data_IF_744642792652
#
_entry.id   IF_744642792652
#
_cell.length_a   1.000
_cell.length_b   1.000
_cell.length_c   1.000
_cell.angle_alpha   90.00
_cell.angle_beta   90.00
_cell.angle_gamma   90.00
#
_symmetry.space_group_name_H-M   'P 1'
#
loop_
_entity.id
_entity.type
_entity.pdbx_description
1 polymer ?
#
# COMPACT_ATOMS: atom_id res chain seq x y z
N UNK A 1 10.66 28.91 1.23
CA UNK A 1 11.82 28.79 2.50
C UNK A 1 11.39 26.91 3.20
N UNK A 2 12.31 26.40 3.83
CA UNK A 2 12.25 25.12 4.12
C UNK A 2 11.57 25.51 5.54
N UNK A 3 10.75 23.94 6.46
CA UNK A 3 10.05 24.60 7.19
C UNK A 3 10.88 23.28 8.39
N UNK A 4 11.12 24.02 9.79
CA UNK A 4 11.85 23.11 10.73
C UNK A 4 10.73 21.64 10.85
N UNK A 5 11.51 20.53 10.97
CA UNK A 5 10.73 19.36 11.30
C UNK A 5 9.32 19.00 10.11
N UNK A 6 9.46 19.92 9.22
CA UNK A 6 8.72 19.05 8.04
C UNK A 6 9.63 18.54 6.83
N UNK A 7 9.16 17.65 6.39
CA UNK A 7 9.80 17.65 4.87
C UNK A 7 9.06 17.85 3.95
N UNK A 8 9.86 18.17 2.77
CA UNK A 8 9.99 18.50 1.62
C UNK A 8 10.25 17.49 0.65
N UNK A 9 9.27 16.34 0.09
CA UNK A 9 9.33 15.61 -0.41
C UNK A 9 9.64 15.35 -2.12
N UNK A 10 9.19 16.77 -2.36
CA UNK A 10 8.29 17.10 -4.33
C UNK A 10 9.86 17.53 -4.82
N UNK A 11 11.01 18.27 -4.94
CA UNK A 11 12.11 18.36 -5.56
C UNK A 11 12.58 16.71 -5.83
N UNK A 12 12.61 16.11 -4.66
CA UNK A 12 13.08 15.02 -4.29
C UNK A 12 12.29 13.85 -5.72
N UNK A 13 10.96 13.55 -5.77
CA UNK A 13 10.00 13.11 -6.47
C UNK A 13 10.25 13.68 -7.57
N UNK A 14 10.49 14.81 -8.42
CA UNK A 14 10.38 15.11 -9.29
C UNK A 14 12.00 14.82 -10.08
N UNK A 15 13.01 14.84 -9.59
CA UNK A 15 14.32 14.06 -10.19
C UNK A 15 14.26 12.65 -10.47
N UNK A 16 13.35 12.06 -9.03
CA UNK A 16 12.86 10.39 -9.44
C UNK A 16 12.24 10.58 -10.89
N UNK A 17 11.24 10.53 -11.09
CA UNK A 17 10.08 10.87 -11.80
C UNK A 17 11.37 11.12 -13.34
N UNK A 18 12.14 11.97 -13.16
CA UNK A 18 12.50 12.80 -14.74
C UNK A 18 13.55 11.16 -15.16
N UNK A 19 14.20 10.40 -13.58
CA UNK A 19 15.36 9.23 -14.07
C UNK A 19 14.40 8.40 -14.34
N UNK A 20 13.50 7.97 -13.60
CA UNK A 20 12.40 6.77 -13.92
C UNK A 20 12.01 6.97 -15.35
N UNK A 21 11.80 8.03 -16.08
CA UNK A 21 10.90 8.26 -17.12
C UNK A 21 11.99 8.16 -18.31
N UNK A 22 13.14 8.60 -18.35
CA UNK A 22 14.26 9.02 -19.11
C UNK A 22 14.65 7.70 -19.53
N UNK A 23 14.60 6.42 -18.52
CA UNK A 23 14.89 4.97 -18.74
C UNK A 23 13.49 4.36 -19.13
N UNK A 24 12.69 4.60 -18.71
CA UNK A 24 11.44 3.72 -19.37
C UNK A 24 11.16 4.17 -20.54
N UNK A 25 11.35 5.87 -21.18
CA UNK A 25 11.04 6.01 -22.87
C UNK A 25 12.29 5.02 -23.59
N UNK A 26 13.42 4.95 -22.91
CA UNK A 26 14.33 3.26 -23.17
C UNK A 26 13.38 2.21 -24.31
N UNK A 27 12.50 1.58 -23.27
CA UNK A 27 11.49 0.66 -23.46
C UNK A 27 11.34 0.34 -24.82
N UNK A 28 11.24 -0.46 -25.50
CA UNK A 28 10.70 -0.74 -26.82
C UNK A 28 9.22 -0.37 -27.16
N UNK A 29 9.12 0.66 -27.84
CA UNK A 29 7.83 1.17 -28.31
C UNK A 29 7.11 2.59 -27.57
N UNK A 30 7.91 3.22 -26.76
CA UNK A 30 7.94 3.94 -26.00
C UNK A 30 7.63 5.46 -26.81
N UNK A 31 9.03 4.99 -27.41
CA UNK A 31 9.06 6.68 -28.07
C UNK A 31 7.47 7.18 -29.32
N UNK A 32 6.96 6.02 -29.88
CA UNK A 32 5.80 5.69 -30.98
C UNK A 32 4.91 6.40 -30.09
N UNK A 33 4.63 5.36 -28.77
CA UNK A 33 3.71 6.19 -27.96
C UNK A 33 3.21 7.70 -27.24
N UNK A 34 4.52 8.34 -27.30
CA UNK A 34 4.90 9.39 -27.08
C UNK A 34 4.35 10.52 -28.33
N UNK A 35 4.81 10.03 -29.19
CA UNK A 35 4.55 11.06 -30.52
C UNK A 35 2.90 10.66 -30.79
N UNK A 36 1.91 10.03 -30.23
CA UNK A 36 0.83 9.86 -29.93
C UNK A 36 -0.21 10.60 -29.57
N UNK A 37 0.12 10.01 -27.81
CA UNK A 37 -0.47 10.57 -26.43
C UNK A 37 -0.10 12.20 -26.06
N UNK A 38 1.40 12.61 -26.40
CA UNK A 38 1.93 13.87 -26.64
C UNK A 38 2.95 13.82 -25.19
N UNK A 39 2.86 14.70 -24.22
CA UNK A 39 4.00 14.92 -23.36
C UNK A 39 3.18 14.35 -21.74
N UNK A 40 2.38 13.74 -22.17
CA UNK A 40 1.82 13.56 -20.48
C UNK A 40 1.97 12.34 -20.52
N UNK A 41 3.25 11.48 -20.09
CA UNK A 41 3.18 10.09 -19.28
C UNK A 41 3.30 10.42 -17.93
N UNK A 42 2.61 9.82 -17.37
CA UNK A 42 2.35 9.68 -16.03
C UNK A 42 2.76 8.18 -15.23
N UNK A 43 3.30 8.20 -14.55
CA UNK A 43 4.08 6.59 -13.90
C UNK A 43 2.71 6.34 -13.22
N UNK A 44 2.30 5.19 -13.35
CA UNK A 44 1.64 4.65 -12.81
C UNK A 44 1.51 5.24 -11.17
N UNK A 45 2.13 4.83 -10.47
CA UNK A 45 2.15 5.23 -8.97
C UNK A 45 1.88 6.70 -8.50
N UNK A 46 2.36 7.67 -9.43
CA UNK A 46 1.69 8.87 -9.51
C UNK A 46 0.36 9.20 -10.04
N UNK A 47 -0.11 8.76 -10.99
CA UNK A 47 -1.63 8.35 -11.25
C UNK A 47 -2.67 8.12 -9.98
N UNK A 48 -2.22 6.81 -9.39
CA UNK A 48 -2.25 5.83 -8.31
C UNK A 48 -2.37 6.63 -6.90
N UNK A 49 -1.57 7.94 -6.63
CA UNK A 49 -1.46 8.47 -5.52
C UNK A 49 -2.26 9.98 -6.07
N UNK A 50 -2.71 10.03 -6.73
CA UNK A 50 -3.55 11.47 -7.57
C UNK A 50 -5.00 10.74 -7.35
N UNK A 51 -5.12 9.91 -7.67
CA UNK A 51 -6.62 9.69 -7.54
C UNK A 51 -6.74 9.73 -6.03
N UNK A 52 -6.28 8.87 -5.46
CA UNK A 52 -5.90 8.80 -3.72
C UNK A 52 -6.32 10.03 -3.27
N UNK A 53 -6.00 11.09 -3.86
CA UNK A 53 -5.89 12.89 -3.12
C UNK A 53 -7.23 13.13 -3.46
N UNK A 54 -7.46 12.64 -4.44
CA UNK A 54 -8.86 13.06 -5.40
C UNK A 54 -10.06 12.33 -4.27
N UNK A 55 -9.75 11.13 -4.01
CA UNK A 55 -10.95 9.89 -3.53
C UNK A 55 -10.80 10.77 -2.31
N UNK A 56 -9.94 11.65 -1.42
CA UNK A 56 -10.17 11.80 0.24
C UNK A 56 -10.70 13.00 0.40
N UNK A 57 -10.83 13.28 -0.60
CA UNK A 57 -11.66 15.09 -0.29
C UNK A 57 -12.76 14.77 0.29
N UNK A 58 -13.11 16.01 1.39
CA UNK A 58 -14.10 16.21 2.54
C UNK A 58 -13.18 15.32 3.94
N UNK A 59 -12.31 15.21 4.33
CA UNK A 59 -11.82 15.12 5.70
C UNK A 59 -12.10 13.32 5.19
N UNK A 60 -11.94 12.39 4.06
CA UNK A 60 -12.15 11.16 3.97
C UNK A 60 -10.15 10.46 3.51
N UNK A 61 -9.67 10.60 4.97
CA UNK A 61 -8.64 10.14 4.82
C UNK A 61 -8.39 8.23 4.83
N UNK A 62 -8.11 8.22 3.67
CA UNK A 62 -7.21 7.29 2.97
C UNK A 62 -6.36 6.65 2.78
N UNK A 63 -6.40 4.78 2.89
CA UNK A 63 -5.15 4.29 2.32
C UNK A 63 -5.67 3.39 1.46
N UNK A 64 -4.59 3.10 0.32
CA UNK A 64 -4.37 2.46 -1.08
C UNK A 64 -3.66 1.55 -1.13
N UNK A 65 -3.74 0.02 -1.49
CA UNK A 65 -2.55 -0.93 -1.27
C UNK A 65 -2.55 -1.43 -2.42
N UNK A 66 -1.55 -1.77 -3.31
CA UNK A 66 -1.41 -1.96 -4.46
C UNK A 66 -0.36 -3.14 -4.24
N UNK A 67 -0.94 -4.51 -4.59
CA UNK A 67 0.07 -5.76 -4.19
C UNK A 67 0.58 -6.64 -5.97
N UNK A 68 1.58 -6.09 -6.25
CA UNK A 68 2.13 -6.32 -7.23
C UNK A 68 3.23 -7.65 -7.25
N UNK A 69 3.61 -8.07 -8.54
CA UNK A 69 4.20 -9.26 -8.87
C UNK A 69 5.88 -9.13 -8.03
N UNK A 70 5.88 -7.60 -8.09
CA UNK A 70 7.27 -7.20 -7.58
C UNK A 70 7.58 -6.45 -6.46
N UNK A 71 6.26 -5.48 -6.01
CA UNK A 71 6.25 -4.49 -4.74
C UNK A 71 5.24 -4.34 -4.09
N UNK A 72 4.46 -4.11 -3.25
CA UNK A 72 3.86 -3.91 -2.04
C UNK A 72 4.12 -2.22 -2.29
N UNK A 73 2.97 -1.23 -2.87
CA UNK A 73 2.96 -0.03 -2.09
C UNK A 73 1.88 0.47 -1.29
N UNK A 74 2.27 0.90 -0.53
CA UNK A 74 1.16 1.69 -0.10
C UNK A 74 0.60 2.88 -0.09
N UNK A 75 -0.12 3.38 -0.06
CA UNK A 75 -0.67 5.29 -0.58
C UNK A 75 -1.49 5.40 0.81
N UNK A 76 -0.94 6.57 1.41
CA UNK A 76 -1.94 7.14 2.81
C UNK A 76 -2.11 8.67 2.51
N UNK A 77 -2.98 9.06 2.78
CA UNK A 77 -3.97 10.64 2.22
C UNK A 77 -4.18 10.65 3.43
N UNK A 78 -3.81 11.88 4.59
CA UNK A 78 -4.13 12.47 5.54
C UNK A 78 -2.90 12.72 6.61
N UNK A 79 -3.67 13.92 7.49
CA UNK A 79 -2.56 14.67 8.18
C UNK A 79 -1.73 13.50 9.36
N UNK A 80 -2.33 12.10 9.91
CA UNK A 80 -1.81 11.54 10.53
C UNK A 80 -1.25 11.98 11.52
N UNK A 81 -1.69 13.31 12.47
CA UNK A 81 -1.35 14.03 13.34
C UNK A 81 -1.40 13.35 14.74
N UNK A 82 -0.65 13.44 15.85
CA UNK A 82 -1.24 13.18 17.39
C UNK A 82 -2.36 13.45 17.94
N UNK A 83 -3.58 12.47 18.38
CA UNK A 83 -4.88 12.71 18.34
C UNK A 83 -5.21 13.57 19.98
N UNK A 84 -3.90 13.55 20.53
CA UNK A 84 -4.34 14.68 21.88
C UNK A 84 -2.86 15.20 22.40
N UNK A 85 -3.10 16.61 23.29
CA UNK A 85 -2.14 17.50 23.35
C UNK A 85 -0.98 16.38 24.30
N UNK A 86 -1.26 15.71 24.89
CA UNK A 86 -0.71 14.52 25.64
C UNK A 86 0.54 13.60 24.87
N UNK A 87 -0.08 13.55 23.75
CA UNK A 87 0.92 12.81 22.56
C UNK A 87 2.19 13.76 21.73
N UNK A 88 3.47 13.82 22.00
CA UNK A 88 4.30 14.64 21.77
C UNK A 88 4.84 13.49 19.96
N UNK A 89 4.66 14.24 19.42
CA UNK A 89 5.37 13.87 17.53
C UNK A 89 6.76 13.66 17.74
N UNK A 90 7.82 12.88 17.75
CA UNK A 90 8.72 12.75 17.49
C UNK A 90 9.71 12.60 16.34
N UNK A 91 10.13 12.69 15.82
CA UNK A 91 11.06 13.07 14.31
C UNK A 91 10.13 14.42 13.52
N UNK A 92 11.03 13.94 12.70
CA UNK A 92 9.91 15.04 11.41
C UNK A 92 8.46 14.68 11.07
N UNK A 93 7.39 15.81 10.73
CA UNK A 93 6.57 15.33 10.16
C UNK A 93 6.25 15.02 8.52
N UNK A 94 5.38 13.64 8.89
CA UNK A 94 5.11 13.28 7.45
C UNK A 94 4.51 13.74 6.19
N UNK A 95 4.44 13.88 5.34
CA UNK A 95 3.95 14.17 3.87
C UNK A 95 2.55 14.03 4.75
N UNK A 96 1.74 14.75 4.16
CA UNK A 96 0.18 14.32 4.15
C UNK A 96 -0.11 13.48 2.92
N UNK A 97 0.36 13.50 1.97
CA UNK A 97 0.48 12.34 0.68
C UNK A 97 1.98 11.96 0.65
N UNK A 98 1.44 10.31 1.14
CA UNK A 98 2.81 9.68 1.46
C UNK A 98 2.34 8.35 0.65
N UNK A 99 4.09 7.84 0.12
CA UNK A 99 3.77 6.33 -0.23
C UNK A 99 5.56 5.92 0.16
N UNK A 100 4.85 4.43 0.89
CA UNK A 100 5.89 3.80 0.56
C UNK A 100 5.87 2.30 -0.45
N UNK A 101 7.42 1.63 -0.59
CA UNK A 101 7.29 1.18 -1.43
C UNK A 101 8.08 0.16 -1.07
N UNK A 102 7.28 -1.39 -1.02
CA UNK A 102 7.92 -2.44 -0.41
C UNK A 102 8.98 -3.45 -1.51
N UNK A 103 10.41 -3.66 -1.52
CA UNK A 103 10.68 -4.00 -2.81
C UNK A 103 10.62 -5.54 -2.38
N UNK A 104 10.85 -5.79 -1.35
CA UNK A 104 11.10 -7.28 -0.74
C UNK A 104 9.54 -7.85 -0.97
N UNK A 105 8.74 -7.15 -0.86
CA UNK A 105 7.11 -7.69 -0.63
C UNK A 105 6.68 -7.86 -2.26
N UNK A 106 6.55 -9.07 -3.15
CA UNK A 106 5.68 -8.95 -3.91
C UNK A 106 5.31 -10.78 -4.24
N UNK A 107 4.53 -10.83 -5.28
CA UNK A 107 3.88 -12.36 -5.88
C UNK A 107 4.59 -13.21 -6.29
N UNK A 108 5.74 -12.17 -7.07
CA UNK A 108 6.10 -13.04 -8.35
C UNK A 108 7.86 -12.86 -7.94
N UNK A 109 8.36 -11.98 -8.69
CA UNK A 109 9.49 -11.49 -8.91
C UNK A 109 10.31 -11.35 -7.09
N UNK A 110 9.82 -10.75 -6.14
CA UNK A 110 9.96 -10.82 -4.69
C UNK A 110 9.74 -12.01 -3.85
N UNK A 111 8.96 -13.05 -4.47
CA UNK A 111 8.37 -14.44 -3.37
C UNK A 111 9.73 -14.36 -2.43
N UNK A 112 10.81 -15.09 -2.67
CA UNK A 112 11.93 -15.71 -2.07
C UNK A 112 12.00 -14.38 -0.73
N UNK A 113 12.43 -13.12 -1.14
CA UNK A 113 12.46 -12.07 -0.38
C UNK A 113 11.10 -12.24 0.89
N UNK A 114 9.88 -12.27 0.30
CA UNK A 114 8.87 -12.40 0.96
C UNK A 114 8.76 -13.15 2.21
N UNK A 115 9.06 -14.87 1.71
CA UNK A 115 9.41 -15.61 2.57
C UNK A 115 10.44 -15.23 3.65
N UNK A 116 11.76 -14.65 3.40
CA UNK A 116 12.70 -14.41 4.18
C UNK A 116 12.18 -13.67 5.45
N UNK A 117 11.18 -12.10 4.94
CA UNK A 117 10.97 -11.29 5.58
C UNK A 117 9.74 -11.84 6.81
N UNK A 118 9.30 -12.98 6.48
CA UNK A 118 8.40 -13.47 7.90
C UNK A 118 8.52 -14.82 8.44
N UNK A 119 8.02 -15.14 9.23
CA UNK A 119 8.00 -16.60 10.50
C UNK A 119 7.83 -17.25 9.45
N UNK A 120 8.12 -18.79 9.36
CA UNK A 120 7.52 -20.20 9.16
C UNK A 120 6.19 -20.43 9.68
N UNK A 121 6.30 -19.99 10.81
CA UNK A 121 4.75 -19.82 12.15
C UNK A 121 3.77 -19.02 11.43
N UNK A 122 4.16 -18.01 11.21
CA UNK A 122 2.98 -16.86 10.27
C UNK A 122 2.71 -17.29 9.14
N UNK A 123 3.49 -18.02 8.31
CA UNK A 123 2.79 -18.53 7.17
C UNK A 123 2.01 -19.63 7.28
N UNK A 124 2.09 -20.29 8.72
CA UNK A 124 1.57 -21.88 8.25
C UNK A 124 0.50 -21.21 9.62
N UNK A 125 0.01 -20.06 10.23
CA UNK A 125 -0.75 -19.61 10.62
C UNK A 125 -2.13 -18.87 9.39
N UNK A 126 -1.65 -18.21 8.83
CA UNK A 126 -2.66 -17.57 7.59
C UNK A 126 -2.55 -18.67 6.78
N UNK A 127 -1.58 -19.61 6.40
CA UNK A 127 -2.36 -21.46 5.46
C UNK A 127 -3.61 -22.21 5.92
N UNK A 128 -3.62 -21.92 7.38
CA UNK A 128 -5.12 -22.27 8.36
C UNK A 128 -4.25 -24.06 8.48
N UNK A 129 -3.06 -24.22 8.20
CA UNK A 129 -3.05 -25.79 8.69
C UNK A 129 -1.14 -25.81 9.32
N UNK A 130 -1.28 -25.74 10.35
CA UNK A 130 0.05 -27.09 11.12
C UNK A 130 0.99 -28.35 10.66
N UNK A 131 -0.05 -28.65 9.97
CA UNK A 131 0.20 -30.17 8.96
C UNK A 131 -0.02 -30.26 7.64
N UNK A 132 0.32 -28.74 6.85
CA UNK A 132 0.59 -29.65 5.29
C UNK A 132 1.35 -29.86 4.93
N UNK A 133 1.44 -30.76 3.82
CA UNK A 133 2.45 -31.76 3.41
C UNK A 133 2.86 -30.74 2.17
N UNK A 134 2.28 -29.69 2.50
CA UNK A 134 2.93 -27.93 1.63
C UNK A 134 4.51 -27.73 1.67
N UNK A 135 5.19 -27.90 0.64
CA UNK A 135 6.47 -27.98 0.98
C UNK A 135 6.45 -26.40 0.12
N UNK A 136 6.67 -25.33 1.79
CA UNK A 136 6.27 -23.88 1.84
C UNK A 136 7.16 -23.51 0.99
N UNK A 137 8.64 -23.50 1.25
CA UNK A 137 9.68 -23.21 0.47
C UNK A 137 9.78 -23.25 -0.92
N UNK A 138 9.51 -24.66 -1.67
CA UNK A 138 9.30 -24.39 -2.71
C UNK A 138 8.41 -23.88 -3.72
N UNK A 139 7.45 -23.90 -3.07
CA UNK A 139 5.86 -22.88 -3.53
C UNK A 139 6.29 -21.72 -3.69
N UNK A 140 7.49 -20.68 -3.11
CA UNK A 140 7.76 -19.64 -3.51
C UNK A 140 8.77 -19.72 -4.24
N UNK A 141 9.98 -20.52 -4.49
CA UNK A 141 10.45 -20.78 -5.05
C UNK A 141 9.37 -20.76 -6.72
N UNK A 142 9.05 -21.88 -6.95
CA UNK A 142 8.29 -21.92 -7.77
C UNK A 142 7.31 -20.39 -8.76
N UNK A 143 6.92 -20.03 -7.34
CA UNK A 143 6.56 -18.31 -8.06
C UNK A 143 7.17 -17.32 -8.21
N UNK A 144 9.03 -17.40 -7.44
CA UNK A 144 9.91 -16.52 -8.22
C UNK A 144 10.61 -17.13 -9.73
N UNK A 145 10.71 -18.59 -9.87
CA UNK A 145 10.70 -18.99 -10.74
C UNK A 145 9.65 -18.34 -12.16
N UNK A 146 8.66 -18.43 -11.94
CA UNK A 146 7.62 -18.42 -12.77
C UNK A 146 6.58 -17.32 -12.75
N UNK A 147 6.93 -16.52 -13.45
CA UNK A 147 6.36 -14.84 -12.90
C UNK A 147 5.34 -15.07 -13.61
N UNK A 148 4.77 -15.70 -14.61
CA UNK A 148 3.78 -15.47 -15.41
C UNK A 148 2.37 -16.82 -15.16
N UNK A 149 2.92 -17.36 -13.95
CA UNK A 149 1.93 -18.58 -13.45
C UNK A 149 1.18 -17.79 -12.61
N UNK A 150 -0.69 -18.55 -13.18
CA UNK A 150 -1.61 -17.87 -12.22
C UNK A 150 -2.18 -19.39 -11.92
N UNK A 151 -2.37 -18.71 -10.69
CA UNK A 151 -2.79 -19.76 -9.51
C UNK A 151 -4.67 -20.52 -10.22
N UNK A 152 -4.78 -21.86 -10.88
CA UNK A 152 -5.87 -22.12 -10.87
C UNK A 152 -6.61 -23.32 -9.84
N UNK A 153 -5.68 -23.49 -9.20
CA UNK A 153 -6.22 -24.89 -8.25
C UNK A 153 -6.22 -24.01 -6.95
N UNK A 154 -7.42 -24.49 -6.32
CA UNK A 154 -7.82 -24.17 -4.32
C UNK A 154 -6.44 -24.44 -3.71
N UNK A 155 -5.63 -25.04 -3.79
CA UNK A 155 -4.24 -24.94 -2.86
C UNK A 155 -3.18 -23.76 -3.29
N UNK A 156 -3.47 -23.65 -4.65
CA UNK A 156 -2.65 -22.42 -4.91
C UNK A 156 -2.95 -21.42 -4.46
N UNK A 157 -4.81 -20.72 -4.84
CA UNK A 157 -5.15 -20.20 -4.83
C UNK A 157 -4.88 -19.71 -3.12
N UNK A 158 -4.88 -20.49 -2.57
CA UNK A 158 -5.11 -20.29 -0.57
C UNK A 158 -3.57 -20.23 -1.00
N UNK A 159 -2.41 -20.69 -1.14
CA UNK A 159 -1.42 -19.98 -1.26
C UNK A 159 -0.83 -18.58 -1.37
N UNK A 160 -1.28 -18.45 -2.73
CA UNK A 160 -1.13 -16.75 -3.54
C UNK A 160 -1.57 -15.91 -2.32
N UNK A 161 -3.54 -16.27 -1.65
CA UNK A 161 -3.80 -15.46 -0.93
C UNK A 161 -2.90 -15.25 0.31
N UNK A 162 -2.57 -16.34 0.80
CA UNK A 162 -1.52 -16.11 2.06
C UNK A 162 -0.25 -15.59 2.10
N UNK A 163 0.04 -15.00 0.51
CA UNK A 163 1.11 -14.56 0.40
C UNK A 163 0.58 -12.78 -0.22
N UNK A 164 -0.32 -12.69 -0.62
CA UNK A 164 -0.88 -11.36 -0.16
C UNK A 164 -1.55 -10.67 1.40
N UNK A 165 -1.52 -11.50 1.98
CA UNK A 165 -1.92 -11.09 3.54
C UNK A 165 -0.61 -10.74 3.91
N UNK A 166 1.01 -11.77 3.18
CA UNK A 166 1.60 -11.45 4.05
C UNK A 166 2.16 -10.03 4.14
N UNK A 167 2.38 -9.80 2.35
CA UNK A 167 2.90 -8.77 1.82
C UNK A 167 1.27 -7.62 2.40
N UNK A 168 0.30 -7.79 2.60
CA UNK A 168 -0.47 -6.25 3.53
C UNK A 168 0.37 -6.30 5.26
N UNK A 169 0.28 -7.35 5.55
CA UNK A 169 0.60 -7.17 7.06
C UNK A 169 2.04 -6.72 7.05
N UNK A 170 3.10 -6.68 6.73
CA UNK A 170 4.28 -6.50 6.89
C UNK A 170 4.56 -5.28 6.18
N UNK A 171 3.68 -4.76 5.07
CA UNK A 171 3.77 -3.76 4.20
C UNK A 171 2.91 -2.46 5.23
N UNK A 172 1.52 -2.98 5.88
CA UNK A 172 1.10 -1.66 6.50
C UNK A 172 2.06 -1.44 8.21
N UNK A 173 2.79 -2.49 8.52
CA UNK A 173 3.39 -2.66 9.85
C UNK A 173 4.49 -1.48 9.27
N UNK A 174 5.02 -1.63 8.30
CA UNK A 174 6.32 -0.38 8.19
C UNK A 174 5.46 0.96 7.67
N UNK A 175 4.45 0.99 7.10
CA UNK A 175 3.86 2.49 6.72
C UNK A 175 3.45 3.32 7.57
N UNK A 176 2.79 2.51 8.65
CA UNK A 176 1.85 3.04 10.04
C UNK A 176 3.14 3.78 11.13
N UNK A 177 2.70 5.02 11.80
CA UNK A 177 3.32 5.16 12.84
C UNK A 177 3.09 4.34 14.04
N UNK A 178 4.36 4.27 14.81
CA UNK A 178 4.16 3.57 16.22
C UNK A 178 3.86 4.77 17.41
N UNK A 179 2.96 4.50 18.23
CA UNK A 179 3.35 4.98 19.67
C UNK A 179 4.35 3.97 20.57
N UNK A 180 5.23 4.77 21.22
CA UNK A 180 5.92 4.70 21.82
C UNK A 180 5.87 5.36 23.41
N UNK A 181 5.72 4.65 25.23
CA UNK A 181 5.81 5.21 26.13
C UNK A 181 7.46 5.56 26.93
N UNK A 182 7.07 6.58 27.41
CA UNK A 182 8.31 7.09 27.69
C UNK A 182 8.21 7.80 29.46
N UNK A 183 8.75 6.79 30.31
CA UNK A 183 8.61 7.18 31.57
C UNK A 183 9.28 8.64 32.14
N UNK A 184 8.72 9.04 32.74
CA UNK A 184 9.38 10.56 32.83
C UNK A 184 8.78 10.68 34.54
N UNK A 185 10.30 11.73 35.71
CA UNK A 185 9.54 12.10 36.79
C UNK A 185 8.60 12.73 36.86
N UNK A 186 7.73 13.30 35.52
CA UNK A 186 6.15 13.48 35.76
C UNK A 186 4.89 13.03 35.35
N UNK A 187 5.76 11.47 34.96
CA UNK A 187 4.26 10.36 34.84
C UNK A 187 4.94 9.62 33.26
N UNK A 188 3.73 8.86 33.34
CA UNK A 188 3.94 8.60 31.65
C UNK A 188 4.10 9.24 30.25
N UNK A 189 4.77 9.88 29.64
CA UNK A 189 3.96 10.45 28.37
C UNK A 189 4.30 9.60 27.32
N UNK A 190 3.19 9.86 26.26
CA UNK A 190 3.36 9.34 24.78
C UNK A 190 3.78 9.63 23.48
N UNK A 191 4.62 8.69 22.65
CA UNK A 191 5.55 10.27 21.80
C UNK A 191 4.98 8.88 20.19
N UNK A 192 4.77 9.36 19.36
CA UNK A 192 4.19 9.21 18.30
C UNK A 192 5.01 9.21 17.27
N UNK A 193 5.66 8.47 16.34
CA UNK A 193 6.45 8.78 15.42
C UNK A 193 5.67 7.89 14.06
N UNK A 194 6.27 8.76 12.97
CA UNK A 194 5.07 8.51 11.68
C UNK A 194 3.91 8.90 11.95
N UNK A 195 3.12 8.57 10.91
CA UNK A 195 1.45 9.09 10.62
C UNK A 195 0.61 8.16 12.17
N UNK A 196 -0.17 8.90 12.80
CA UNK A 196 -1.51 8.32 12.99
C UNK A 196 -2.17 7.66 11.71
N UNK A 197 -2.64 6.42 11.47
CA UNK A 197 -3.81 6.38 10.70
C UNK A 197 -5.15 5.27 11.42
N UNK A 198 -5.19 5.50 12.39
CA UNK A 198 -6.09 5.00 13.28
C UNK A 198 -7.43 5.38 12.51
N UNK A 199 -8.13 6.57 12.58
CA UNK A 199 -8.83 7.19 11.80
C UNK A 199 -9.19 7.21 10.58
N UNK A 200 -8.52 6.62 9.42
CA UNK A 200 -8.27 6.20 7.96
C UNK A 200 -10.26 5.63 7.78
N UNK A 201 -10.41 6.59 7.06
CA UNK A 201 -12.11 6.17 6.45
C UNK A 201 -11.75 4.97 5.68
N UNK A 202 -10.97 5.18 4.58
CA UNK A 202 -11.23 3.92 3.69
C UNK A 202 -9.66 3.40 3.64
N UNK A 203 -9.91 1.93 3.23
CA UNK A 203 -8.53 1.14 2.66
C UNK A 203 -9.21 0.65 1.40
N UNK A 204 -8.37 1.41 -0.02
CA UNK A 204 -8.44 0.49 -1.30
C UNK A 204 -7.44 -0.51 -1.44
N UNK A 205 -8.18 -1.70 -1.85
CA UNK A 205 -6.68 -2.41 -2.31
C UNK A 205 -7.26 -2.53 -3.61
N UNK A 206 -6.06 -2.76 -4.29
CA UNK A 206 -5.74 -2.80 -5.59
C UNK A 206 -4.84 -3.96 -6.17
N UNK A 207 -4.30 -4.01 -7.42
CA UNK A 207 -3.29 -5.10 -7.95
C UNK A 207 -4.42 -6.73 -7.83
N UNK A 208 -3.47 -7.51 -8.72
CA UNK A 208 -3.86 -8.89 -9.53
C UNK A 208 -4.37 -9.88 -8.27
N UNK A 209 -3.98 -9.77 -7.12
CA UNK A 209 -4.36 -10.81 -5.72
C UNK A 209 -5.53 -10.17 -5.46
N UNK A 210 -5.47 -9.04 -4.96
CA UNK A 210 -7.06 -8.56 -4.49
C UNK A 210 -7.89 -8.41 -5.60
N UNK A 211 -7.53 -7.74 -6.99
CA UNK A 211 -9.02 -7.62 -7.56
C UNK A 211 -9.47 -9.47 -8.03
N UNK A 212 -8.91 -10.48 -8.31
CA UNK A 212 -9.58 -11.54 -8.38
C UNK A 212 -9.66 -12.59 -6.78
N UNK A 213 -9.07 -11.67 -5.83
CA UNK A 213 -9.24 -12.79 -5.08
C UNK A 213 -11.03 -12.92 -4.44
N UNK A 214 -11.14 -13.96 -4.24
CA UNK A 214 -12.78 -14.60 -3.39
C UNK A 214 -13.05 -14.19 -2.63
N UNK A 215 -12.14 -14.14 -1.87
CA UNK A 215 -12.54 -13.17 -0.73
C UNK A 215 -11.54 -11.83 -0.43
N UNK A 216 -11.30 -10.91 -1.17
CA UNK A 216 -10.76 -9.42 -1.04
C UNK A 216 -10.50 -9.21 0.70
N UNK A 217 -11.31 -9.21 1.63
CA UNK A 217 -11.60 -8.79 2.81
C UNK A 217 -10.35 -9.27 3.37
N UNK A 218 -10.45 -10.40 3.89
CA UNK A 218 -9.60 -11.56 4.33
C UNK A 218 -8.04 -10.97 4.35
N UNK A 219 -7.71 -10.79 3.16
CA UNK A 219 -6.64 -9.81 2.91
C UNK A 219 -6.44 -8.52 3.90
N UNK A 220 -7.63 -7.48 3.32
CA UNK A 220 -7.55 -6.19 3.70
C UNK A 220 -7.56 -6.18 5.43
N UNK A 221 -8.35 -7.61 5.79
CA UNK A 221 -8.45 -6.72 7.19
C UNK A 221 -7.23 -7.14 7.97
N UNK A 222 -5.70 -7.48 7.85
CA UNK A 222 -4.38 -7.29 8.09
C UNK A 222 -4.32 -6.20 7.78
N UNK A 223 -4.93 -4.93 7.41
CA UNK A 223 -4.47 -3.74 7.47
C UNK A 223 -5.27 -3.34 8.68
N UNK A 224 -5.84 -3.70 9.91
CA UNK A 224 -6.82 -3.36 10.85
C UNK A 224 -5.03 -3.39 12.03
N UNK A 225 -5.88 -2.37 13.09
CA UNK A 225 -5.13 -2.46 14.33
C UNK A 225 -5.67 -3.41 15.29
N UNK A 226 -4.13 -4.38 15.50
CA UNK A 226 -4.54 -5.28 16.18
C UNK A 226 -4.37 -5.41 17.75
N UNK A 227 -4.81 -5.47 18.72
CA UNK A 227 -4.37 -5.72 19.96
C UNK A 227 -3.30 -6.21 20.33
N UNK A 228 -2.90 -6.98 19.84
CA UNK A 228 -1.85 -7.82 19.88
C UNK A 228 -0.55 -7.02 19.91
N UNK A 229 -0.30 -5.97 18.70
CA UNK A 229 0.53 -4.85 18.41
C UNK A 229 -0.21 -3.41 18.62
N UNK A 230 -0.87 -2.97 19.81
CA UNK A 230 -1.66 -1.84 20.14
C UNK A 230 -0.78 -0.60 20.01
N UNK A 231 0.96 -0.72 19.83
CA UNK A 231 1.50 0.40 19.52
C UNK A 231 1.65 0.82 17.94
N UNK A 232 1.17 -0.09 17.37
CA UNK A 232 1.54 0.30 15.81
C UNK A 232 -0.46 0.87 15.48
N UNK A 233 0.13 2.15 14.66
CA UNK A 233 -1.37 3.28 14.63
C UNK A 233 -1.80 2.70 13.30
N UNK A 234 -2.40 1.72 13.26
CA UNK A 234 -2.77 0.95 12.22
C UNK A 234 -4.74 1.61 12.22
N UNK A 235 -5.42 1.28 11.01
CA UNK A 235 -6.75 1.65 11.11
C UNK A 235 -7.99 0.98 11.78
N UNK A 236 -8.49 1.43 12.87
CA UNK A 236 -9.71 0.51 13.26
C UNK A 236 -10.78 0.20 12.94
N UNK A 237 -11.34 1.29 11.89
CA UNK A 237 -13.21 0.93 11.12
C UNK A 237 -13.05 1.40 9.90
N UNK A 238 -11.82 1.22 9.38
CA UNK A 238 -12.23 1.65 7.70
C UNK A 238 -13.18 0.87 6.87
N UNK A 239 -14.13 1.58 5.85
CA UNK A 239 -13.97 0.65 5.29
C UNK A 239 -13.48 0.25 3.95
N UNK A 240 -13.54 -0.85 3.66
CA UNK A 240 -12.76 -1.85 2.77
C UNK A 240 -13.62 -1.26 1.20
N UNK A 241 -12.88 -1.05 0.31
CA UNK A 241 -13.09 -0.36 -1.07
C UNK A 241 -11.84 -1.78 -2.13
N UNK A 242 -13.08 -2.30 -2.75
CA UNK A 242 -11.86 -2.89 -3.79
C UNK A 242 -11.90 -2.59 -5.51
N UNK A 243 -10.61 -2.13 -6.08
CA UNK A 243 -10.17 -1.83 -7.12
C UNK A 243 -11.10 -2.27 -8.41
N UNK A 244 -12.03 -3.68 -8.45
CA UNK A 244 -12.24 -4.50 -9.41
C UNK A 244 -11.97 -4.26 -10.97
N UNK A 245 -11.76 -3.17 -11.33
CA UNK A 245 -11.71 -3.08 -12.42
C UNK A 245 -10.32 -2.11 -13.15
N UNK A 246 -9.39 -2.08 -12.33
CA UNK A 246 -8.51 -1.39 -12.18
C UNK A 246 -8.49 0.29 -12.41
N UNK A 247 -9.18 1.01 -12.00
CA UNK A 247 -9.57 2.58 -12.01
C UNK A 247 -8.54 3.03 -11.58
N UNK A 248 -8.68 3.09 -10.70
CA UNK A 248 -7.20 3.90 -10.02
C UNK A 248 -6.44 4.54 -10.87
N UNK A 249 -5.49 4.25 -11.74
CA UNK A 249 -4.84 4.79 -12.06
C UNK A 249 -5.31 5.62 -13.56
N UNK A 250 -6.36 5.23 -14.52
CA UNK A 250 -6.84 5.58 -15.14
C UNK A 250 -7.76 7.05 -14.58
N UNK A 251 -8.34 6.91 -13.20
CA UNK A 251 -8.71 8.23 -12.67
C UNK A 251 -7.63 9.23 -12.25
N UNK A 252 -6.68 8.91 -11.66
CA UNK A 252 -5.43 9.93 -11.45
C UNK A 252 -5.17 10.53 -12.57
N UNK A 253 -5.13 10.08 -13.86
CA UNK A 253 -4.66 10.56 -15.02
C UNK A 253 -5.95 11.94 -15.59
N UNK A 254 -7.12 11.13 -15.27
CA UNK A 254 -8.43 11.98 -15.69
C UNK A 254 -8.59 12.94 -14.73
N UNK A 255 -8.30 12.89 -13.68
CA UNK A 255 -8.43 14.21 -12.74
C UNK A 255 -7.69 15.18 -13.23
N UNK A 256 -6.53 15.26 -13.78
CA UNK A 256 -5.78 16.55 -13.99
C UNK A 256 -6.89 17.37 -14.82
N UNK A 257 -8.11 17.49 -15.45
CA UNK A 257 -8.98 18.09 -16.43
C UNK A 257 -9.58 18.14 -15.84
N UNK A 258 -10.44 16.97 -15.28
CA UNK A 258 -11.55 16.59 -14.38
C UNK A 258 -12.09 15.98 -13.19
N UNK A 259 -11.13 16.57 -12.20
CA UNK A 259 -11.20 15.90 -10.53
C UNK A 259 -12.53 15.57 -9.81
N UNK A 260 -13.81 16.52 -10.00
CA UNK A 260 -14.71 15.90 -9.47
C UNK A 260 -15.51 14.67 -10.42
N UNK A 261 -15.06 14.97 -11.55
CA UNK A 261 -16.04 13.70 -12.27
C UNK A 261 -15.01 12.39 -12.08
N UNK A 262 -13.96 12.30 -11.92
CA UNK A 262 -12.63 11.38 -11.47
C UNK A 262 -13.12 10.74 -10.29
N UNK A 263 -13.91 12.21 -9.00
CA UNK A 263 -13.99 11.60 -7.58
C UNK A 263 -15.81 10.66 -7.86
N UNK A 264 -16.54 11.03 -8.77
CA UNK A 264 -18.02 10.34 -9.28
C UNK A 264 -17.60 9.08 -9.58
N UNK A 265 -16.79 8.98 -10.40
CA UNK A 265 -16.19 7.14 -11.07
C UNK A 265 -15.97 7.16 -10.05
N UNK A 266 -14.67 7.14 -9.37
CA UNK A 266 -14.20 6.16 -8.23
C UNK A 266 -15.35 5.64 -7.28
N UNK A 267 -16.16 6.83 -6.85
CA UNK A 267 -17.12 6.29 -6.15
C UNK A 267 -17.98 5.40 -6.53
N UNK A 268 -18.27 5.90 -7.78
CA UNK A 268 -19.23 4.62 -8.81
C UNK A 268 -18.50 2.85 -8.91
N UNK A 269 -17.39 2.66 -8.50
CA UNK A 269 -16.80 1.55 -9.64
C UNK A 269 -16.28 0.83 -8.50
N UNK A 270 -15.37 1.82 -7.39
CA UNK A 270 -14.98 1.05 -5.94
C UNK A 270 -15.81 0.54 -5.48
N UNK A 271 -15.69 -0.96 -5.70
CA UNK A 271 -16.74 -1.62 -4.76
C UNK A 271 -16.29 -1.90 -3.07
N UNK A 272 -17.28 -1.95 -2.08
CA UNK A 272 -17.21 -2.01 -0.77
C UNK A 272 -17.46 -3.48 -0.98
N UNK A 273 -16.73 -4.09 0.33
CA UNK A 273 -16.67 -5.24 0.61
C UNK A 273 -16.22 -5.79 2.15
#
# INVERSE_FOLDING_TARGET
MPVVNKINVLPVKEVIREVFMTNIIKAKGMESIQKIVGNIIMPTPTAVMKAAEIFSQDENDTIVIDIGGATTDIHSIGAGLPKTNDIQLKGMEEPYSKRTVEGDLGMRYSALALYEATSLNKIREYLGSKDSKINIRENFEFRHEKPDFVAETEDDITFDEMMAMLCTEIAIDRHVGTLESIFSPMGTLFVQSGKDLTDVKFVIGTGGIINNSRNPKKILDLTLYNEDNPLALKPKYPKFLVDKTYIMSAMGLFANDYPDIAYKIMKKYLVEV
#
